data_IF_984424944820
#
_entry.id   IF_984424944820
#
_cell.length_a   1.000
_cell.length_b   1.000
_cell.length_c   1.000
_cell.angle_alpha   90.00
_cell.angle_beta   90.00
_cell.angle_gamma   90.00
#
_symmetry.space_group_name_H-M   'P 1'
#
loop_
_entity.id
_entity.type
_entity.pdbx_description
1 polymer ?
#
# COMPACT_ATOMS: atom_id res chain seq x y z
N UNK A 1 15.15 -12.30 16.63
CA UNK A 1 14.16 -12.26 17.15
C UNK A 1 14.56 -11.34 18.90
N UNK A 2 15.34 -10.89 19.06
CA UNK A 2 15.77 -10.51 20.44
C UNK A 2 15.12 -9.17 20.42
N UNK A 3 14.64 -8.33 19.82
CA UNK A 3 14.21 -6.89 19.81
C UNK A 3 12.59 -6.74 20.10
N UNK A 4 12.06 -7.46 19.48
CA UNK A 4 10.62 -7.28 19.20
C UNK A 4 9.94 -8.19 20.78
N UNK A 5 11.00 -8.19 21.75
CA UNK A 5 10.17 -8.72 22.86
C UNK A 5 10.05 -7.61 23.83
N UNK A 6 10.52 -6.54 23.17
CA UNK A 6 10.81 -5.22 24.81
C UNK A 6 9.63 -4.29 24.33
N UNK A 7 8.64 -4.52 22.76
CA UNK A 7 7.17 -4.33 22.71
C UNK A 7 6.01 -5.12 23.11
N UNK A 8 5.72 -4.92 24.17
CA UNK A 8 4.54 -5.75 24.70
C UNK A 8 3.45 -4.54 24.04
N UNK A 9 2.66 -5.02 23.30
CA UNK A 9 1.19 -4.96 22.31
C UNK A 9 0.43 -5.88 23.11
N UNK A 10 -0.73 -5.38 23.25
CA UNK A 10 -2.30 -6.04 23.83
C UNK A 10 -2.20 -7.31 22.21
N UNK A 11 -2.55 -8.18 22.27
CA UNK A 11 -2.94 -9.05 21.05
C UNK A 11 -4.50 -8.42 20.68
N UNK A 12 -4.08 -7.58 19.59
CA UNK A 12 -4.62 -6.88 19.09
C UNK A 12 -5.90 -7.66 18.15
N UNK A 13 -7.38 -7.44 18.86
CA UNK A 13 -8.05 -8.03 17.92
C UNK A 13 -8.59 -7.65 16.54
N UNK A 14 -8.06 -6.62 16.08
CA UNK A 14 -8.42 -6.12 14.91
C UNK A 14 -6.86 -6.67 14.20
N UNK A 15 -7.35 -6.83 12.81
CA UNK A 15 -5.62 -6.42 11.68
C UNK A 15 -5.55 -5.19 12.06
N UNK A 16 -4.04 -5.11 12.05
CA UNK A 16 -3.52 -3.86 11.65
C UNK A 16 -2.63 -4.33 10.30
N UNK A 17 -2.90 -3.59 9.01
CA UNK A 17 -2.61 -3.73 7.76
C UNK A 17 -2.01 -2.42 7.20
N UNK A 18 -0.58 -2.84 7.14
CA UNK A 18 -0.13 -1.92 6.22
C UNK A 18 0.49 -2.03 4.65
N UNK A 19 -0.47 -0.98 3.78
CA UNK A 19 0.06 -0.97 2.67
C UNK A 19 1.10 -0.45 2.06
N UNK A 20 1.90 -0.89 0.90
CA UNK A 20 2.70 -0.54 0.82
C UNK A 20 2.73 -0.60 -1.06
N UNK A 21 4.14 0.41 -1.29
CA UNK A 21 3.57 0.07 -3.29
C UNK A 21 5.04 -0.71 -3.64
N UNK A 22 4.31 -1.78 -4.60
CA UNK A 22 5.32 -3.06 -4.64
C UNK A 22 6.01 -2.77 -5.61
N UNK A 23 7.10 -2.34 -5.29
CA UNK A 23 8.43 -1.73 -6.04
C UNK A 23 9.93 -1.94 -5.23
N UNK A 24 10.99 -1.04 -5.15
CA UNK A 24 12.52 -0.92 -4.64
C UNK A 24 11.96 0.01 -3.39
N UNK A 25 11.03 0.76 -3.18
CA UNK A 25 11.04 1.17 -2.24
C UNK A 25 10.57 0.66 -1.06
N UNK A 26 10.01 -0.67 -0.86
CA UNK A 26 9.36 -1.66 -0.57
C UNK A 26 10.35 -2.53 0.49
N UNK A 27 11.64 -2.30 -0.09
CA UNK A 27 12.89 -3.28 0.67
C UNK A 27 13.21 -3.22 2.04
N UNK A 28 13.23 -1.78 2.44
CA UNK A 28 12.90 -2.00 4.46
C UNK A 28 11.65 -2.78 5.19
N UNK A 29 10.41 -2.43 4.55
CA UNK A 29 8.99 -2.79 4.83
C UNK A 29 9.44 -4.21 4.80
N UNK A 30 9.78 -5.10 3.76
CA UNK A 30 9.97 -6.44 3.80
C UNK A 30 11.25 -7.20 4.05
N UNK A 31 12.26 -6.38 4.51
CA UNK A 31 13.35 -6.73 5.38
C UNK A 31 12.76 -6.95 6.78
N UNK A 32 11.95 -6.50 7.53
CA UNK A 32 11.20 -6.69 8.76
C UNK A 32 10.49 -8.19 8.47
N UNK A 33 9.87 -8.56 7.52
CA UNK A 33 8.99 -9.71 7.48
C UNK A 33 10.12 -11.17 7.11
N UNK A 34 11.02 -10.88 6.68
CA UNK A 34 12.27 -11.34 6.03
C UNK A 34 12.11 -13.35 6.37
N UNK A 35 11.19 -13.36 7.64
CA UNK A 35 11.40 -14.65 8.27
C UNK A 35 9.72 -15.79 7.54
N UNK A 36 9.13 -14.54 7.27
CA UNK A 36 7.70 -14.69 5.93
C UNK A 36 8.21 -15.51 4.93
N UNK A 37 7.45 -16.64 4.22
CA UNK A 37 7.61 -16.60 2.75
C UNK A 37 6.84 -15.98 1.78
N UNK A 38 7.06 -15.29 1.29
CA UNK A 38 5.80 -14.72 0.24
C UNK A 38 6.11 -14.44 -0.88
N UNK A 39 5.52 -13.98 -2.08
CA UNK A 39 5.55 -13.53 -3.39
C UNK A 39 4.82 -12.43 -3.82
N UNK A 40 6.00 -11.92 -4.84
CA UNK A 40 4.63 -10.60 -5.14
C UNK A 40 3.21 -10.13 -5.42
N UNK A 41 3.04 -11.49 -5.81
CA UNK A 41 1.98 -11.62 -6.01
C UNK A 41 0.83 -12.03 -5.29
N UNK A 42 1.11 -12.63 -3.97
CA UNK A 42 0.74 -12.70 -2.52
C UNK A 42 -0.30 -11.33 -2.20
N UNK A 43 -2.31 -11.65 -1.86
CA UNK A 43 -2.70 -10.67 -1.66
C UNK A 43 -2.34 -9.68 -0.79
N UNK A 44 -1.30 -10.41 0.41
CA UNK A 44 -1.15 -9.77 1.98
C UNK A 44 -0.26 -11.00 1.87
N UNK A 45 0.82 -10.42 3.11
CA UNK A 45 2.06 -11.15 3.88
C UNK A 45 1.30 -11.02 5.14
N UNK A 46 0.82 -12.13 6.24
CA UNK A 46 1.08 -12.33 7.23
C UNK A 46 2.28 -12.20 8.29
N UNK A 47 2.74 -10.75 8.90
CA UNK A 47 4.06 -10.87 9.57
C UNK A 47 3.74 -11.86 10.94
N UNK A 48 3.09 -11.46 11.94
CA UNK A 48 3.09 -11.93 12.90
C UNK A 48 1.79 -11.38 14.27
N UNK A 49 1.09 -11.62 14.71
CA UNK A 49 -0.14 -11.65 15.83
C UNK A 49 -1.42 -11.38 14.88
N UNK A 50 -1.79 -9.84 15.00
CA UNK A 50 -2.49 -8.91 14.13
C UNK A 50 -1.64 -7.98 13.09
N UNK A 51 -0.21 -8.62 12.48
CA UNK A 51 0.07 -7.62 11.58
C UNK A 51 0.40 -8.40 10.09
N UNK A 52 -0.50 -7.74 9.28
CA UNK A 52 -0.16 -7.65 7.82
C UNK A 52 0.12 -6.97 7.02
N UNK A 53 1.34 -7.15 5.39
CA UNK A 53 1.64 -6.26 4.68
C UNK A 53 1.04 -6.73 3.40
N UNK A 54 0.10 -5.56 2.85
CA UNK A 54 -0.63 -5.49 1.51
C UNK A 54 0.40 -5.13 0.50
N UNK A 55 0.88 -5.74 -0.57
CA UNK A 55 1.46 -4.61 -1.60
C UNK A 55 0.59 -4.46 -2.74
N UNK A 56 0.70 -3.36 -3.11
CA UNK A 56 0.13 -2.62 -4.86
C UNK A 56 -0.08 -3.77 -5.43
N UNK A 57 -1.27 -4.71 -6.14
CA UNK A 57 -0.91 -5.86 -6.67
C UNK A 57 -0.19 -5.31 -8.38
N UNK A 58 0.59 -6.38 -8.91
CA UNK A 58 0.70 -6.00 -10.20
C UNK A 58 0.33 -6.20 -11.21
N UNK A 59 0.43 -5.16 -12.24
CA UNK A 59 0.04 -5.14 -13.39
C UNK A 59 0.34 -6.23 -14.52
N UNK A 60 -0.41 -6.42 -15.39
CA UNK A 60 -0.30 -7.10 -16.09
C UNK A 60 1.14 -7.28 -17.26
N UNK A 61 2.15 -7.99 -16.82
CA UNK A 61 3.36 -8.53 -17.48
C UNK A 61 4.34 -7.03 -16.73
N UNK A 62 3.86 -6.46 -14.90
CA UNK A 62 4.51 -5.64 -14.74
C UNK A 62 5.60 -6.44 -13.61
N UNK A 63 6.57 -6.05 -12.94
CA UNK A 63 6.88 -6.59 -12.31
C UNK A 63 7.37 -5.48 -11.01
N UNK A 64 6.94 -4.61 -10.86
CA UNK A 64 6.71 -3.25 -9.86
C UNK A 64 5.33 -2.83 -10.35
N UNK A 65 4.71 -2.21 -8.86
CA UNK A 65 3.49 -1.18 -9.20
C UNK A 65 4.01 -0.32 -7.64
N UNK A 66 3.16 0.70 -8.31
CA UNK A 66 3.29 1.88 -6.80
C UNK A 66 1.36 1.98 -7.20
N UNK A 67 1.18 3.18 -6.11
CA UNK A 67 -0.36 3.29 -6.08
C UNK A 67 -0.87 4.01 -6.83
N UNK A 68 0.27 5.33 -7.59
CA UNK A 68 -0.11 6.03 -8.98
C UNK A 68 -0.68 5.17 -9.96
N UNK A 69 -0.81 4.33 -9.97
CA UNK A 69 -1.00 3.23 -11.34
C UNK A 69 -2.06 2.78 -11.48
N UNK A 70 -2.75 3.24 -10.53
CA UNK A 70 -4.53 2.32 -10.63
C UNK A 70 -5.37 3.42 -10.50
N UNK A 71 -4.47 4.88 -10.89
CA UNK A 71 -5.45 6.34 -11.17
C UNK A 71 -5.60 6.11 -13.08
N UNK A 72 -6.68 6.50 -13.59
CA UNK A 72 -7.30 6.67 -15.03
C UNK A 72 -6.13 7.13 -15.42
N UNK A 73 -5.95 6.83 -17.07
CA UNK A 73 -4.70 8.20 -17.70
C UNK A 73 -5.11 9.57 -17.49
N UNK A 74 -6.79 9.81 -17.51
CA UNK A 74 -7.06 11.14 -17.76
C UNK A 74 -6.42 11.72 -16.05
N UNK A 75 -6.74 11.29 -15.47
CA UNK A 75 -6.17 11.42 -13.85
C UNK A 75 -4.53 11.71 -13.94
N UNK A 76 -4.03 11.32 -14.19
CA UNK A 76 -2.50 11.39 -14.47
C UNK A 76 -1.97 12.24 -14.91
N UNK A 77 -2.96 12.87 -16.34
CA UNK A 77 -2.68 13.47 -17.15
C UNK A 77 -3.03 15.62 -16.82
N UNK A 78 -3.45 14.97 -15.50
CA UNK A 78 -3.86 16.24 -14.81
C UNK A 78 -3.08 17.66 -14.88
N UNK A 79 -2.93 19.14 -15.10
CA UNK A 79 -2.06 19.60 -15.13
C UNK A 79 -2.54 21.07 -13.87
N UNK A 80 -1.30 21.27 -13.43
CA UNK A 80 -1.54 22.39 -12.13
C UNK A 80 -0.63 23.38 -12.14
N UNK A 81 -1.37 24.65 -12.75
CA UNK A 81 -0.43 25.80 -12.77
C UNK A 81 0.58 25.29 -14.14
N UNK A 82 0.47 24.73 -15.10
CA UNK A 82 0.74 24.70 -16.02
C UNK A 82 2.06 23.45 -16.08
N UNK A 83 2.22 22.84 -14.72
CA UNK A 83 3.05 21.70 -14.97
C UNK A 83 2.45 20.38 -15.04
N UNK A 84 3.31 18.98 -15.41
CA UNK A 84 2.26 18.00 -15.66
C UNK A 84 2.82 17.21 -14.19
N UNK A 85 2.28 15.73 -14.14
CA UNK A 85 2.44 15.03 -12.68
C UNK A 85 3.92 14.34 -13.65
N UNK A 86 4.77 14.67 -12.38
CA UNK A 86 5.60 13.21 -12.55
C UNK A 86 5.98 12.51 -10.76
N UNK A 87 5.82 11.09 -10.94
CA UNK A 87 5.61 10.34 -9.73
C UNK A 87 6.82 9.85 -9.04
N UNK A 88 7.95 10.29 -9.75
CA UNK A 88 9.18 10.04 -9.64
C UNK A 88 9.91 11.14 -8.43
N UNK A 89 11.13 10.41 -7.85
CA UNK A 89 12.01 11.70 -7.74
C UNK A 89 12.45 12.50 -7.99
N UNK A 90 13.35 11.77 -8.92
CA UNK A 90 13.97 12.98 -9.97
C UNK A 90 12.92 13.66 -11.06
N UNK A 91 12.37 14.79 -10.74
CA UNK A 91 11.29 15.70 -11.38
C UNK A 91 12.08 17.25 -11.89
N UNK A 92 11.82 17.76 -13.04
CA UNK A 92 12.12 18.97 -12.90
C UNK A 92 10.90 19.86 -12.68
N UNK A 93 11.50 20.65 -10.93
CA UNK A 93 10.65 21.32 -10.64
C UNK A 93 9.82 22.52 -11.35
N UNK A 94 10.80 23.35 -12.54
CA UNK A 94 9.98 24.18 -13.22
C UNK A 94 8.65 23.71 -13.52
N UNK A 95 8.71 22.08 -14.64
CA UNK A 95 7.82 21.88 -15.79
C UNK A 95 6.91 20.80 -14.99
N UNK A 96 7.53 20.44 -13.65
CA UNK A 96 6.90 19.15 -13.25
C UNK A 96 6.42 19.16 -11.87
N UNK A 97 5.00 18.62 -11.17
CA UNK A 97 5.03 18.11 -10.07
C UNK A 97 4.96 17.07 -9.68
N UNK A 98 4.94 16.63 -7.91
CA UNK A 98 4.76 15.75 -7.10
C UNK A 98 3.93 15.24 -6.60
N UNK A 99 3.98 14.28 -5.67
CA UNK A 99 2.95 13.05 -5.35
C UNK A 99 1.96 14.06 -4.46
N UNK A 100 2.50 15.23 -3.50
CA UNK A 100 2.14 16.04 -2.38
C UNK A 100 1.23 16.77 -3.52
N UNK A 101 1.72 17.77 -4.37
CA UNK A 101 0.69 18.49 -5.32
C UNK A 101 -0.64 17.46 -5.80
N UNK A 102 -0.26 16.49 -6.62
CA UNK A 102 -1.15 15.58 -7.37
C UNK A 102 -2.43 15.23 -6.28
N UNK A 103 -1.93 14.29 -4.98
CA UNK A 103 -2.73 14.41 -4.13
C UNK A 103 -3.71 15.11 -3.40
N UNK A 104 -3.29 16.51 -3.21
CA UNK A 104 -3.98 17.67 -2.87
C UNK A 104 -5.01 18.66 -3.72
N UNK A 105 -4.45 18.80 -4.78
CA UNK A 105 -4.30 19.94 -6.08
C UNK A 105 -5.33 18.73 -7.23
N UNK A 106 -5.30 17.82 -7.14
CA UNK A 106 -5.36 16.99 -8.43
C UNK A 106 -7.00 15.99 -7.79
N UNK A 107 -6.25 15.25 -6.97
CA UNK A 107 -6.79 13.93 -6.16
C UNK A 107 -8.32 14.36 -5.60
N UNK A 108 -7.95 15.21 -4.12
CA UNK A 108 -8.76 15.54 -3.22
C UNK A 108 -9.46 16.55 -4.30
N UNK A 109 -9.52 17.26 -5.12
CA UNK A 109 -10.24 18.55 -5.91
C UNK A 109 -11.39 17.99 -6.50
N UNK A 110 -10.67 16.95 -6.77
CA UNK A 110 -11.88 16.16 -7.66
C UNK A 110 -12.34 14.45 -7.75
N UNK A 111 -12.04 14.32 -6.35
CA UNK A 111 -12.82 12.75 -5.79
C UNK A 111 -13.95 12.39 -5.71
N UNK A 112 -14.80 13.31 -6.94
CA UNK A 112 -16.37 12.97 -6.86
C UNK A 112 -16.16 12.79 -8.15
N UNK A 113 -15.56 13.33 -8.91
CA UNK A 113 -15.06 12.50 -10.21
C UNK A 113 -14.84 11.70 -10.96
N UNK A 114 -13.37 12.08 -10.06
CA UNK A 114 -12.07 10.77 -10.36
C UNK A 114 -12.99 9.04 -10.33
N UNK A 115 -12.79 8.51 -11.18
CA UNK A 115 -13.25 6.76 -11.39
C UNK A 115 -12.00 6.22 -10.48
N UNK A 116 -12.14 5.90 -8.79
CA UNK A 116 -11.11 5.13 -8.23
C UNK A 116 -11.50 3.52 -8.74
N UNK A 117 -11.98 3.03 -9.78
CA UNK A 117 -12.41 1.44 -10.29
C UNK A 117 -11.24 0.88 -10.06
N UNK A 118 -10.01 1.34 -10.57
CA UNK A 118 -8.86 0.90 -10.89
C UNK A 118 -8.09 0.32 -8.97
N UNK A 119 -8.92 0.93 -8.15
CA UNK A 119 -8.10 0.88 -6.94
C UNK A 119 -8.87 -0.56 -6.12
N UNK A 120 -9.83 -0.94 -7.21
CA UNK A 120 -10.73 -2.58 -6.75
C UNK A 120 -9.34 -3.67 -6.09
N UNK A 121 -8.62 -3.98 -6.75
CA UNK A 121 -7.86 -5.10 -6.60
C UNK A 121 -6.63 -5.01 -5.33
N UNK A 122 -6.62 -3.14 -4.60
CA UNK A 122 -5.88 -3.02 -3.76
C UNK A 122 -6.51 -3.36 -2.48
N UNK A 123 -8.21 -2.74 -2.90
CA UNK A 123 -9.24 -3.18 -1.60
C UNK A 123 -9.60 -4.72 -1.38
N UNK A 124 -9.81 -5.15 -2.58
CA UNK A 124 -9.76 -6.51 -2.43
C UNK A 124 -8.81 -7.51 -1.30
N UNK A 125 -7.30 -7.04 -1.93
CA UNK A 125 -6.04 -7.27 -1.04
C UNK A 125 -6.45 -7.26 0.54
N UNK A 126 -6.99 -5.84 0.83
CA UNK A 126 -7.05 -5.43 1.81
C UNK A 126 -8.51 -6.13 2.69
N UNK A 127 -9.13 -6.69 2.21
CA UNK A 127 -10.42 -7.45 2.31
C UNK A 127 -9.89 -9.38 2.72
N UNK A 128 -8.89 -9.36 1.74
CA UNK A 128 -8.62 -10.48 2.10
C UNK A 128 -7.57 -10.96 3.48
N UNK A 129 -6.91 -10.00 3.53
CA UNK A 129 -5.82 -9.87 4.64
C UNK A 129 -7.03 -9.46 6.35
N UNK A 130 -7.86 -8.40 6.01
CA UNK A 130 -9.23 -8.99 7.05
C UNK A 130 -10.04 -10.23 7.14
N UNK A 131 -10.35 -10.93 6.46
CA UNK A 131 -10.82 -12.03 6.60
C UNK A 131 -9.93 -13.00 6.82
N UNK A 132 -9.09 -13.10 6.55
CA UNK A 132 -7.81 -14.12 7.15
C UNK A 132 -7.24 -14.06 8.52
N UNK A 133 -7.63 -12.49 9.22
CA UNK A 133 -7.73 -12.29 10.69
C UNK A 133 -8.84 -12.95 11.26
N UNK A 134 -10.04 -12.46 10.89
CA UNK A 134 -11.13 -12.73 11.54
C UNK A 134 -11.63 -14.64 11.65
N UNK A 135 -10.85 -15.01 10.48
CA UNK A 135 -10.99 -16.85 10.78
C UNK A 135 -9.94 -17.19 11.82
N UNK A 136 -9.21 -16.69 12.16
CA UNK A 136 -8.04 -16.98 13.10
C UNK A 136 -8.56 -17.24 14.74
N UNK A 137 -8.65 -18.62 15.68
CA UNK A 137 -8.62 -18.50 16.49
C UNK A 137 -8.09 -17.46 17.11
N UNK A 138 -9.26 -16.48 18.05
CA UNK A 138 -8.75 -15.51 19.36
C UNK A 138 -8.03 -16.34 20.61
N UNK A 139 -6.95 -16.36 19.86
CA UNK A 139 -5.64 -16.36 21.41
C UNK A 139 -6.27 -16.10 22.65
N UNK A 140 -7.37 -16.78 23.67
CA UNK A 140 -7.24 -16.36 24.81
C UNK A 140 -5.59 -15.43 25.14
N UNK A 141 -5.80 -14.45 25.92
CA UNK A 141 -4.94 -14.59 26.63
C UNK A 141 -4.85 -15.22 27.65
N UNK A 142 -3.89 -15.87 28.11
CA UNK A 142 -3.79 -16.95 28.92
C UNK A 142 -3.54 -15.78 30.07
N UNK A 143 -3.93 -15.70 31.69
CA UNK A 143 -3.96 -15.13 32.43
C UNK A 143 -2.54 -15.07 33.07
#
# INVERSE_FOLDING_TARGET
>A
MADSRRFKAPAGKHPVVVLFDNDNGAKAILETAKKVKYGKTDPYIHVAGNLYLVPTPLLSGQQQSMIEDFFDPSTLAATVDGKTFNPSDDKDSVTEFGKNVFAHKVVKANADTISFVGFTPILDNIVAAIRAHAQKPTSAATP
#
